data_IF_535149412166
#
_entry.id   IF_535149412166
#
_cell.length_a   1.000
_cell.length_b   1.000
_cell.length_c   1.000
_cell.angle_alpha   90.00
_cell.angle_beta   90.00
_cell.angle_gamma   90.00
#
_symmetry.space_group_name_H-M   'P 1'
#
loop_
_entity.id
_entity.type
_entity.pdbx_description
1 polymer ?
#
# COMPACT_ATOMS: atom_id res chain seq x y z
N UNK A 1 7.73 5.92 24.85
CA UNK A 1 7.16 5.86 26.06
C UNK A 1 7.52 6.51 26.63
N UNK A 2 6.32 6.96 27.59
CA UNK A 2 6.47 8.30 29.07
C UNK A 2 6.03 7.70 29.98
N UNK A 3 6.56 8.37 30.97
CA UNK A 3 6.21 7.92 32.22
C UNK A 3 6.54 8.75 33.66
N UNK A 4 5.55 9.46 33.76
CA UNK A 4 5.51 10.82 34.86
C UNK A 4 6.53 11.61 34.09
N UNK A 5 6.09 11.65 32.85
CA UNK A 5 6.80 13.00 31.86
C UNK A 5 8.23 12.62 31.47
N UNK A 6 8.76 11.58 31.97
CA UNK A 6 9.81 10.57 31.32
C UNK A 6 9.76 9.94 29.82
N UNK A 7 10.42 10.45 29.22
CA UNK A 7 10.48 10.19 27.45
C UNK A 7 11.67 9.32 27.15
N UNK A 8 11.06 7.99 26.62
CA UNK A 8 12.13 7.05 26.61
C UNK A 8 11.64 6.39 25.00
N UNK A 9 12.74 5.89 23.77
CA UNK A 9 12.19 4.94 22.82
C UNK A 9 12.31 3.68 23.61
N UNK A 10 11.23 2.85 22.98
CA UNK A 10 11.45 1.54 23.14
C UNK A 10 11.11 0.94 21.89
N UNK A 11 11.62 -0.31 21.74
CA UNK A 11 12.05 -1.32 20.54
C UNK A 11 10.36 -2.27 20.42
N UNK A 12 10.48 -3.44 19.35
CA UNK A 12 9.42 -4.25 19.50
C UNK A 12 9.47 -5.03 20.33
N UNK A 13 8.37 -5.82 20.71
CA UNK A 13 8.22 -6.79 21.96
C UNK A 13 7.74 -6.43 23.07
N UNK A 14 7.48 -6.58 24.11
CA UNK A 14 7.45 -6.28 25.55
C UNK A 14 8.29 -4.95 26.48
N UNK A 15 7.58 -3.88 26.65
CA UNK A 15 8.39 -3.21 27.47
C UNK A 15 7.95 -3.25 28.61
N UNK A 16 8.50 -3.55 29.90
CA UNK A 16 8.45 -3.89 31.04
C UNK A 16 8.90 -2.45 31.90
N UNK A 17 7.62 -1.59 32.73
CA UNK A 17 8.43 -0.59 33.67
C UNK A 17 8.08 -1.74 34.96
N UNK A 18 9.32 -1.21 35.99
CA UNK A 18 9.17 -1.61 37.18
C UNK A 18 9.33 -0.73 38.11
N UNK A 19 8.04 -0.38 38.86
CA UNK A 19 7.94 1.07 39.88
C UNK A 19 7.01 0.62 41.03
N UNK A 20 6.87 1.17 42.25
CA UNK A 20 5.78 1.41 42.97
C UNK A 20 4.95 2.67 42.54
N UNK A 21 3.22 2.11 42.05
CA UNK A 21 2.33 2.78 41.73
C UNK A 21 1.91 3.61 42.45
N UNK A 22 1.22 4.55 42.11
CA UNK A 22 0.58 5.45 43.09
C UNK A 22 -0.39 5.70 42.44
N UNK A 23 -1.70 6.28 43.01
CA UNK A 23 -2.85 7.08 42.23
C UNK A 23 -2.51 8.38 41.48
N UNK A 24 -3.07 8.25 39.95
CA UNK A 24 -2.71 9.17 38.79
C UNK A 24 -1.09 9.26 38.38
N UNK A 25 -0.16 7.92 38.66
CA UNK A 25 0.44 7.37 37.50
C UNK A 25 0.15 7.38 36.40
N UNK A 26 0.96 7.72 35.56
CA UNK A 26 0.38 7.86 33.81
C UNK A 26 1.69 7.24 33.31
N UNK A 27 1.00 5.90 32.14
CA UNK A 27 1.78 5.45 31.09
C UNK A 27 1.47 5.95 29.96
N UNK A 28 2.30 7.11 28.84
CA UNK A 28 1.61 6.76 27.23
C UNK A 28 2.88 6.32 26.65
N UNK A 29 2.04 5.67 25.31
CA UNK A 29 3.01 5.07 24.95
C UNK A 29 2.21 5.83 23.39
N UNK A 30 3.20 5.75 23.34
CA UNK A 30 3.38 6.67 21.27
C UNK A 30 3.31 6.33 20.42
N UNK A 31 2.82 5.43 19.30
CA UNK A 31 3.35 4.38 18.42
C UNK A 31 2.89 5.40 16.87
N UNK A 32 3.88 5.53 16.44
CA UNK A 32 3.33 5.95 14.79
C UNK A 32 2.72 5.21 13.92
N UNK A 33 1.62 5.62 13.49
CA UNK A 33 -0.11 5.15 12.66
C UNK A 33 0.37 5.60 11.89
N UNK A 34 1.23 6.16 10.85
CA UNK A 34 1.44 6.50 9.51
C UNK A 34 0.95 5.69 8.84
N UNK A 35 0.30 5.87 7.56
CA UNK A 35 0.28 4.94 6.06
C UNK A 35 1.79 4.67 5.36
N UNK A 36 1.65 3.63 4.92
CA UNK A 36 2.89 3.36 4.35
C UNK A 36 2.95 2.21 3.44
N UNK A 37 3.35 1.95 2.34
CA UNK A 37 3.37 0.85 1.71
C UNK A 37 4.21 -0.36 2.57
N UNK A 38 4.26 -1.79 2.34
CA UNK A 38 4.45 -2.89 2.86
C UNK A 38 4.79 -3.96 1.41
N UNK A 39 6.62 -4.23 1.32
CA UNK A 39 6.49 -4.62 -0.04
C UNK A 39 6.65 -6.10 0.11
N UNK A 40 6.25 -7.13 -0.94
CA UNK A 40 6.46 -8.88 -0.63
C UNK A 40 8.77 -8.96 -0.78
N UNK A 41 8.60 -9.84 -0.34
CA UNK A 41 10.00 -10.77 -0.69
C UNK A 41 9.46 -10.99 -1.84
N UNK A 42 10.69 -10.78 -2.98
CA UNK A 42 10.73 -10.89 -4.55
C UNK A 42 10.89 -12.86 -4.50
N UNK A 43 10.56 -13.32 -3.68
CA UNK A 43 10.19 -14.67 -4.08
C UNK A 43 9.37 -15.35 -3.81
N UNK A 44 8.02 -14.03 -3.22
CA UNK A 44 6.66 -14.53 -3.46
C UNK A 44 6.19 -14.19 -4.77
N UNK A 45 6.20 -14.72 -5.58
CA UNK A 45 5.91 -15.10 -7.03
C UNK A 45 4.32 -14.69 -6.91
N UNK A 46 3.48 -14.58 -6.16
CA UNK A 46 1.41 -14.38 -6.40
C UNK A 46 1.67 -13.06 -6.04
N UNK A 47 2.92 -12.27 -6.22
CA UNK A 47 2.79 -10.53 -5.73
C UNK A 47 3.55 -9.87 -6.10
N UNK A 48 4.47 -10.34 -6.98
CA UNK A 48 5.78 -9.39 -7.28
C UNK A 48 5.47 -8.73 -8.27
N UNK A 49 6.06 -7.55 -8.66
CA UNK A 49 5.63 -6.13 -8.84
C UNK A 49 4.50 -5.21 -8.00
N UNK A 50 3.96 -5.87 -6.79
CA UNK A 50 2.60 -5.65 -6.36
C UNK A 50 3.32 -5.02 -4.55
N UNK A 51 2.41 -3.90 -4.14
CA UNK A 51 2.70 -3.30 -2.88
C UNK A 51 1.21 -3.59 -1.73
N UNK A 52 1.16 -3.51 -0.71
CA UNK A 52 0.09 -3.62 -0.05
C UNK A 52 0.46 -2.05 0.83
N UNK A 53 -0.80 -1.82 1.05
CA UNK A 53 -0.84 -0.40 2.06
C UNK A 53 -1.43 -0.71 3.15
N UNK A 54 -0.92 -0.64 4.49
CA UNK A 54 -1.29 -0.38 5.82
C UNK A 54 -1.07 1.01 6.66
N UNK A 55 -1.97 0.57 7.58
CA UNK A 55 -2.02 2.24 8.91
C UNK A 55 -2.14 1.29 9.85
N UNK A 56 -1.08 1.39 11.01
CA UNK A 56 -1.03 0.77 12.41
C UNK A 56 -0.94 -0.76 11.84
N UNK A 57 -1.65 -1.33 12.94
CA UNK A 57 -1.76 -3.35 12.22
C UNK A 57 -3.32 -3.18 11.34
N UNK A 58 -3.44 -1.83 10.85
CA UNK A 58 -4.72 -2.65 9.72
C UNK A 58 -4.29 -2.55 8.09
N UNK A 59 -4.78 -3.38 7.17
CA UNK A 59 -4.09 -3.49 6.02
C UNK A 59 -6.04 -3.20 5.32
N UNK A 60 -5.02 -2.05 4.56
CA UNK A 60 -6.14 -2.09 3.90
C UNK A 60 -6.52 -2.78 2.37
N UNK A 61 -7.57 -1.96 1.69
CA UNK A 61 -7.66 -2.74 0.30
C UNK A 61 -8.62 -1.32 -0.44
N UNK A 62 -7.89 -1.70 -1.85
CA UNK A 62 -8.61 -0.86 -2.91
C UNK A 62 -10.04 -1.72 -3.27
N UNK A 63 -11.15 -0.76 -3.28
CA UNK A 63 -12.54 -1.47 -4.12
C UNK A 63 -13.10 -0.64 -5.12
N UNK A 64 -13.73 -1.31 -5.92
CA UNK A 64 -13.99 -0.44 -7.33
C UNK A 64 -14.70 0.08 -6.93
N UNK A 65 -15.69 0.12 -6.10
CA UNK A 65 -17.00 1.28 -5.49
C UNK A 65 -16.06 2.69 -5.34
N UNK A 66 -15.08 2.25 -4.93
CA UNK A 66 -14.11 3.98 -4.63
C UNK A 66 -13.35 4.39 -5.93
N UNK A 67 -13.74 4.16 -6.73
CA UNK A 67 -13.33 4.70 -8.22
C UNK A 67 -14.07 4.72 -8.84
N UNK A 68 -14.40 5.98 -9.69
CA UNK A 68 -15.66 5.97 -10.80
C UNK A 68 -14.60 5.45 -11.91
N UNK A 69 -15.51 5.35 -12.70
CA UNK A 69 -16.00 4.43 -13.95
C UNK A 69 -14.81 3.24 -14.20
N UNK A 70 -14.46 3.02 -13.23
CA UNK A 70 -13.42 1.77 -13.13
C UNK A 70 -14.43 0.08 -13.22
N UNK A 71 -14.44 -1.03 -13.92
CA UNK A 71 -15.31 -2.06 -13.76
C UNK A 71 -14.92 -3.00 -12.96
N UNK A 72 -13.13 -3.38 -13.11
CA UNK A 72 -12.42 -3.95 -12.09
C UNK A 72 -10.77 -2.88 -11.25
N UNK A 73 -10.50 -3.25 -10.34
CA UNK A 73 -9.70 -2.78 -9.68
C UNK A 73 -7.77 -3.42 -10.49
N UNK A 74 -8.32 -4.35 -11.70
CA UNK A 74 -7.08 -4.48 -11.80
C UNK A 74 -6.48 -3.79 -12.88
N UNK A 75 -7.44 -2.58 -13.86
CA UNK A 75 -7.65 -1.52 -14.51
C UNK A 75 -6.41 -0.46 -13.73
N UNK A 76 -6.14 -0.57 -12.40
CA UNK A 76 -4.99 0.07 -11.72
C UNK A 76 -3.63 0.20 -11.14
N UNK A 77 -2.85 0.62 -11.21
CA UNK A 77 -1.59 0.59 -10.88
C UNK A 77 -1.68 2.25 -9.57
N UNK A 78 -0.55 1.54 -8.88
CA UNK A 78 -0.55 2.66 -7.12
C UNK A 78 0.96 3.36 -8.06
N UNK A 79 1.30 4.23 -7.79
CA UNK A 79 2.09 4.94 -8.12
C UNK A 79 2.85 5.42 -6.37
N UNK A 80 3.99 4.49 -6.55
CA UNK A 80 5.15 4.44 -5.30
C UNK A 80 5.80 5.66 -4.68
N UNK A 81 6.18 6.22 -6.15
CA UNK A 81 6.41 7.55 -5.77
C UNK A 81 5.88 8.52 -4.95
N UNK A 82 4.97 8.23 -4.82
CA UNK A 82 3.67 9.22 -3.76
C UNK A 82 3.38 8.52 -2.78
N UNK A 83 4.01 8.63 -1.58
CA UNK A 83 3.29 7.94 -0.31
C UNK A 83 1.76 7.94 -0.06
N UNK A 84 1.25 7.30 0.48
CA UNK A 84 0.23 6.98 1.07
C UNK A 84 -0.38 8.28 2.22
N UNK A 85 -1.18 8.83 2.28
CA UNK A 85 -1.43 10.11 3.19
C UNK A 85 -3.12 9.51 3.57
N UNK A 86 -3.34 10.26 4.99
CA UNK A 86 -4.24 10.63 5.75
C UNK A 86 -4.96 11.71 5.08
N UNK A 87 -6.29 11.78 4.47
CA UNK A 87 -7.12 12.51 3.90
C UNK A 87 -8.24 12.45 4.59
N UNK A 88 -9.13 13.40 4.92
CA UNK A 88 -9.89 13.40 5.53
C UNK A 88 -10.44 12.31 6.54
N UNK A 89 -9.90 11.69 7.15
CA UNK A 89 -10.19 10.32 7.86
C UNK A 89 -9.50 9.06 7.36
N UNK A 90 -9.69 8.86 6.21
CA UNK A 90 -9.07 7.73 5.24
C UNK A 90 -7.56 7.51 4.94
N UNK A 91 -7.08 6.53 4.02
CA UNK A 91 -6.11 6.34 3.61
C UNK A 91 -6.16 6.57 2.14
N UNK A 92 -5.07 7.86 1.44
CA UNK A 92 -5.15 7.94 0.31
C UNK A 92 -4.02 7.19 -0.77
N UNK A 93 -4.39 7.15 -1.99
CA UNK A 93 -3.13 6.80 -2.31
C UNK A 93 -3.48 7.34 -4.09
N UNK A 94 -2.08 7.61 -4.68
CA UNK A 94 -2.19 8.00 -5.87
C UNK A 94 -1.89 6.75 -7.14
N UNK A 95 -3.09 6.69 -7.99
CA UNK A 95 -3.43 5.47 -8.78
C UNK A 95 -2.78 5.99 -10.01
N UNK A 96 -2.74 5.24 -11.11
CA UNK A 96 -2.62 5.37 -12.43
C UNK A 96 -3.86 4.49 -13.48
N UNK A 97 -4.93 4.46 -14.14
CA UNK A 97 -5.66 3.79 -14.86
C UNK A 97 -3.87 3.13 -15.92
N UNK A 98 -5.12 1.85 -16.22
CA UNK A 98 -4.15 1.35 -17.10
C UNK A 98 -5.31 0.55 -18.12
N UNK A 99 -4.93 0.52 -19.80
CA UNK A 99 -6.34 -0.38 -20.29
C UNK A 99 -5.44 -1.51 -21.03
N UNK A 100 -6.03 -2.58 -20.77
CA UNK A 100 -5.41 -3.78 -21.28
C UNK A 100 -5.58 -3.65 -22.32
N UNK A 101 -4.60 -4.03 -24.22
CA UNK A 101 -5.03 -4.38 -25.02
C UNK A 101 -6.10 -5.52 -25.40
N UNK A 102 -6.90 -5.13 -26.13
CA UNK A 102 -7.87 -5.94 -26.38
C UNK A 102 -7.58 -6.64 -27.42
N UNK A 103 -7.84 -8.31 -27.16
CA UNK A 103 -6.92 -9.48 -28.00
C UNK A 103 -7.25 -10.29 -27.89
N UNK A 104 -7.83 -10.79 -29.41
CA UNK A 104 -8.49 -12.47 -29.51
C UNK A 104 -7.89 -13.22 -28.83
N UNK A 105 -6.85 -13.49 -28.60
CA UNK A 105 -5.59 -14.28 -27.82
C UNK A 105 -5.07 -13.62 -26.26
N UNK A 106 -4.96 -14.38 -25.58
CA UNK A 106 -4.60 -14.07 -24.22
C UNK A 106 -2.72 -14.47 -23.90
N UNK A 107 -2.17 -14.71 -24.91
CA UNK A 107 -0.88 -15.05 -25.37
C UNK A 107 0.08 -14.12 -26.08
N UNK A 108 1.10 -13.59 -25.87
CA UNK A 108 1.75 -12.66 -26.58
C UNK A 108 3.45 -12.94 -26.27
N UNK A 109 4.10 -13.34 -27.62
CA UNK A 109 5.19 -13.19 -27.68
C UNK A 109 6.24 -12.30 -27.95
N UNK A 110 5.85 -11.11 -28.05
CA UNK A 110 6.71 -9.99 -27.54
C UNK A 110 6.10 -9.36 -26.85
N UNK A 111 7.19 -9.09 -25.06
CA UNK A 111 6.47 -7.96 -24.21
C UNK A 111 6.02 -7.07 -24.27
N UNK A 112 6.54 -5.80 -25.25
CA UNK A 112 5.90 -4.46 -25.89
C UNK A 112 4.42 -4.72 -26.21
N UNK A 113 3.83 -6.17 -26.45
CA UNK A 113 2.27 -6.22 -26.62
C UNK A 113 2.01 -6.42 -25.08
N UNK A 114 2.41 -6.60 -24.54
CA UNK A 114 1.47 -7.48 -23.41
C UNK A 114 1.91 -6.00 -22.55
N UNK A 115 2.48 -4.91 -22.85
CA UNK A 115 2.57 -3.80 -22.08
C UNK A 115 1.14 -3.34 -21.42
N UNK A 116 0.13 -2.96 -20.97
CA UNK A 116 -0.88 -2.41 -21.43
C UNK A 116 -0.61 -0.53 -21.47
N UNK A 117 -1.49 -0.09 -22.39
CA UNK A 117 -1.57 1.36 -22.16
C UNK A 117 -2.05 2.44 -20.99
N UNK A 118 -1.14 3.22 -21.03
CA UNK A 118 -1.16 4.20 -19.73
C UNK A 118 -2.45 5.15 -19.76
N UNK A 119 -3.29 4.77 -18.91
CA UNK A 119 -4.36 6.17 -18.66
C UNK A 119 -4.32 7.10 -17.95
N UNK A 120 -5.23 7.64 -17.56
CA UNK A 120 -5.09 8.92 -16.58
C UNK A 120 -4.38 8.78 -15.28
N UNK A 121 -4.11 9.74 -14.62
CA UNK A 121 -3.80 9.79 -13.16
C UNK A 121 -5.02 9.93 -12.14
N UNK A 122 -4.86 9.45 -10.95
CA UNK A 122 -6.36 9.09 -9.69
C UNK A 122 -5.76 9.59 -9.18
N UNK A 123 -5.58 11.07 -8.47
CA UNK A 123 -5.03 11.53 -7.02
C UNK A 123 -6.26 11.13 -5.82
N UNK A 124 -5.49 10.52 -4.49
CA UNK A 124 -6.23 10.94 -3.44
C UNK A 124 -7.61 9.62 -3.28
N UNK A 125 -7.36 8.61 -4.04
CA UNK A 125 -8.20 7.46 -4.16
C UNK A 125 -8.56 6.62 -2.83
N UNK A 126 -9.07 6.91 -2.15
CA UNK A 126 -9.41 6.50 -0.82
C UNK A 126 -9.78 4.68 -0.75
N UNK A 127 -8.35 4.20 0.23
CA UNK A 127 -8.58 2.79 0.94
C UNK A 127 -9.62 2.63 1.60
N UNK A 128 -9.80 1.39 2.22
CA UNK A 128 -10.78 0.80 3.55
C UNK A 128 -10.08 0.14 4.02
N UNK A 129 -10.19 -0.56 5.03
CA UNK A 129 -9.74 -1.15 5.70
C UNK A 129 -10.20 -2.87 5.17
N UNK A 130 -9.26 -3.86 4.79
CA UNK A 130 -9.45 -4.96 4.39
C UNK A 130 -10.60 -6.06 4.98
N UNK A 131 -10.74 -6.22 6.30
CA UNK A 131 -12.08 -6.33 7.13
C UNK A 131 -13.10 -5.74 6.89
N UNK A 132 -13.61 -4.90 6.13
CA UNK A 132 -14.40 -3.51 5.80
C UNK A 132 -14.86 -3.93 4.41
N UNK A 133 -14.44 -4.60 3.78
CA UNK A 133 -14.87 -4.76 2.47
C UNK A 133 -16.34 -5.58 2.29
N UNK A 134 -16.94 -5.72 1.21
CA UNK A 134 -18.10 -6.30 0.81
C UNK A 134 -18.83 -5.84 1.62
N UNK A 135 -18.89 -4.64 2.17
CA UNK A 135 -20.51 -4.19 3.29
C UNK A 135 -21.13 -3.14 2.22
N UNK A 136 -20.86 -2.89 0.40
CA UNK A 136 -21.42 -2.25 -0.20
C UNK A 136 -21.83 -2.56 -1.46
N UNK A 137 -22.09 -3.98 -1.16
CA UNK A 137 -22.24 -4.49 -2.79
C UNK A 137 -21.48 -5.33 -3.59
N UNK A 138 -22.03 -5.77 -4.39
CA UNK A 138 -20.94 -6.21 -5.18
C UNK A 138 -19.86 -5.40 -5.89
N UNK A 139 -18.24 -5.95 -5.66
CA UNK A 139 -17.41 -5.12 -5.98
C UNK A 139 -16.00 -5.76 -6.31
N UNK A 140 -14.94 -5.59 -7.00
CA UNK A 140 -13.60 -6.13 -7.49
C UNK A 140 -13.00 -5.33 -6.13
N UNK A 141 -11.86 -6.19 -5.74
CA UNK A 141 -11.63 -5.52 -4.52
C UNK A 141 -9.61 -6.42 -4.60
N UNK A 142 -8.70 -5.53 -4.27
CA UNK A 142 -7.03 -5.95 -4.38
C UNK A 142 -6.44 -4.78 -2.78
N UNK A 143 -5.83 -6.39 -2.49
CA UNK A 143 -4.66 -5.74 -1.59
C UNK A 143 -3.36 -5.53 -1.85
N UNK A 144 -3.24 -6.43 -2.26
CA UNK A 144 -1.94 -6.00 -3.45
C UNK A 144 -2.11 -5.47 -4.74
N UNK A 145 -1.62 -4.38 -4.27
CA UNK A 145 -1.87 -3.36 -5.30
C UNK A 145 -0.73 -3.48 -6.60
N UNK A 146 -1.29 -3.73 -7.80
CA UNK A 146 0.15 -3.50 -8.54
C UNK A 146 0.84 -2.06 -9.09
N UNK A 147 1.94 -2.09 -9.30
CA UNK A 147 3.15 -0.95 -9.00
C UNK A 147 2.28 -0.27 -10.64
N UNK A 148 2.82 1.22 -10.53
CA UNK A 148 3.07 1.77 -12.07
C UNK A 148 4.83 1.26 -11.83
N UNK A 149 5.41 0.42 -12.78
CA UNK A 149 6.90 -0.42 -12.74
C UNK A 149 7.53 0.84 -12.50
N UNK A 150 8.55 0.96 -11.56
CA UNK A 150 9.86 1.53 -11.51
C UNK A 150 10.91 0.56 -12.53
N UNK A 151 11.06 0.99 -13.35
CA UNK A 151 12.00 0.83 -14.68
C UNK A 151 13.32 1.70 -14.18
N UNK A 152 13.32 1.13 -13.39
CA UNK A 152 15.38 1.18 -12.73
C UNK A 152 15.83 -0.11 -12.69
N UNK A 153 16.03 -0.18 -14.00
CA UNK A 153 17.23 -1.25 -13.94
C UNK A 153 18.32 -0.54 -13.66
N UNK A 154 19.09 -1.27 -12.48
CA UNK A 154 20.26 -0.88 -12.71
C UNK A 154 21.74 -0.68 -13.82
N UNK A 155 21.89 0.27 -14.43
CA UNK A 155 22.98 0.18 -15.36
C UNK A 155 24.35 -0.92 -14.78
N UNK A 156 24.30 -1.89 -15.28
CA UNK A 156 24.78 -3.15 -15.36
C UNK A 156 26.51 -2.80 -16.07
N UNK A 157 26.44 -1.39 -17.15
CA UNK A 157 27.54 -1.19 -16.94
C UNK A 157 29.00 -0.05 -17.01
N UNK A 158 29.19 -0.22 -15.32
CA UNK A 158 29.80 0.89 -14.81
C UNK A 158 30.76 0.35 -14.08
N UNK A 159 30.95 -1.17 -13.83
CA UNK A 159 32.25 -1.75 -12.85
C UNK A 159 32.95 -2.92 -13.77
N UNK A 160 33.20 -1.96 -14.81
CA UNK A 160 34.45 -2.58 -15.87
C UNK A 160 35.29 -1.26 -16.15
N UNK A 161 36.33 -0.59 -15.67
CA UNK A 161 37.50 0.27 -16.01
C UNK A 161 38.13 0.18 -14.89
#
# INVERSE_FOLDING_TARGET
MTVDGHTRPVGPGYVTEQRIWRPGDEVVLSLPMAPRFTYPDPRIDAVRGCVAVERGPVVLALESVDVDGVDSVDELRVDTGRPPRLSAGRVTVSLRRVHPNDHDWPYRTDEAESVPALGEELDEVALVAYHAWANRGPSTMRVWLPTTADRRTPDLKEEAR
#
